data_IF_458756956119
#
_entry.id   IF_458756956119
#
_cell.length_a   1.000
_cell.length_b   1.000
_cell.length_c   1.000
_cell.angle_alpha   90.00
_cell.angle_beta   90.00
_cell.angle_gamma   90.00
#
_symmetry.space_group_name_H-M   'P 1'
#
loop_
_entity.id
_entity.type
_entity.pdbx_description
1 polymer ?
#
# COMPACT_ATOMS: atom_id res chain seq x y z
N UNK A 1 -32.36 -13.23 -4.20
CA UNK A 1 -32.26 -12.27 -3.04
C UNK A 1 -31.42 -11.46 -4.05
N UNK A 2 -31.77 -9.84 -3.93
CA UNK A 2 -30.98 -9.19 -4.39
C UNK A 2 -30.09 -8.49 -3.05
N UNK A 3 -28.72 -8.84 -3.44
CA UNK A 3 -27.68 -8.70 -2.81
C UNK A 3 -27.12 -6.81 -2.92
N UNK A 4 -27.17 -6.50 -1.96
CA UNK A 4 -27.24 -5.20 -1.32
C UNK A 4 -25.58 -4.53 -1.80
N UNK A 5 -25.65 -3.51 -2.62
CA UNK A 5 -24.16 -3.28 -2.70
C UNK A 5 -23.81 -2.57 -1.49
N UNK A 6 -22.58 -2.83 -1.07
CA UNK A 6 -21.44 -2.43 0.00
C UNK A 6 -21.33 -0.65 -0.71
N UNK A 7 -22.01 0.52 0.11
CA UNK A 7 -21.98 1.41 0.01
C UNK A 7 -19.79 1.74 0.79
N UNK A 8 -19.53 2.09 -0.50
CA UNK A 8 -18.21 3.19 -0.12
C UNK A 8 -18.95 3.72 1.22
N UNK A 9 -17.75 4.29 2.00
CA UNK A 9 -18.42 4.96 2.99
C UNK A 9 -17.94 6.40 2.73
N UNK A 10 -19.45 7.03 2.28
CA UNK A 10 -19.79 8.26 2.13
C UNK A 10 -18.65 9.03 2.87
N UNK A 11 -17.91 8.76 3.98
CA UNK A 11 -16.78 9.16 4.71
C UNK A 11 -15.65 9.42 4.45
N UNK A 12 -15.23 8.48 3.38
CA UNK A 12 -14.04 8.27 2.86
C UNK A 12 -13.64 8.83 1.62
N UNK A 13 -14.99 9.06 0.55
CA UNK A 13 -14.92 10.23 0.23
C UNK A 13 -14.54 11.54 0.40
N UNK A 14 -15.60 11.72 1.85
CA UNK A 14 -15.71 13.15 2.24
C UNK A 14 -14.57 13.66 2.93
N UNK A 15 -13.70 12.39 3.33
CA UNK A 15 -12.51 12.99 4.24
C UNK A 15 -11.26 13.48 2.73
N UNK A 16 -11.27 12.40 1.68
CA UNK A 16 -10.89 12.87 0.98
C UNK A 16 -11.00 13.83 0.13
N UNK A 17 -12.10 14.30 0.12
CA UNK A 17 -12.96 15.64 -0.68
C UNK A 17 -12.15 17.22 0.14
N UNK A 18 -12.66 16.73 2.16
CA UNK A 18 -12.26 17.85 3.05
C UNK A 18 -10.40 18.07 2.55
N UNK A 19 -10.04 17.03 2.30
CA UNK A 19 -8.30 16.82 2.73
C UNK A 19 -7.79 17.65 1.12
N UNK A 20 -8.61 17.24 0.13
CA UNK A 20 -8.08 17.72 -0.95
C UNK A 20 -8.88 19.31 -1.46
N UNK A 21 -9.33 20.05 -0.91
CA UNK A 21 -9.53 21.06 -0.27
C UNK A 21 -10.62 21.87 -1.32
N UNK A 22 -11.78 21.62 -0.96
CA UNK A 22 -13.05 22.42 -1.04
C UNK A 22 -14.02 22.67 -0.26
N UNK A 23 -13.50 23.73 0.69
CA UNK A 23 -14.60 24.26 1.54
C UNK A 23 -15.71 25.02 0.52
N UNK A 24 -16.87 24.43 0.24
CA UNK A 24 -17.88 24.80 -0.05
C UNK A 24 -18.87 25.22 1.00
N UNK A 25 -19.15 26.19 1.19
CA UNK A 25 -19.49 26.80 2.29
C UNK A 25 -21.45 26.54 1.71
N UNK A 26 -21.88 25.87 2.66
CA UNK A 26 -22.88 24.97 2.70
C UNK A 26 -24.39 26.47 3.22
N UNK A 27 -25.23 27.37 2.35
CA UNK A 27 -25.86 28.14 2.62
C UNK A 27 -27.02 27.99 2.71
N UNK A 28 -27.66 27.62 4.29
CA UNK A 28 -28.94 27.07 4.20
C UNK A 28 -30.21 27.93 3.76
N UNK A 29 -30.41 28.17 2.64
CA UNK A 29 -31.80 28.74 2.46
C UNK A 29 -33.62 28.58 3.25
N UNK A 30 -33.94 29.48 3.87
CA UNK A 30 -34.99 29.51 4.96
C UNK A 30 -35.58 30.86 4.43
N UNK A 31 -36.38 31.21 3.83
CA UNK A 31 -37.14 32.07 3.92
C UNK A 31 -37.59 33.79 4.02
N UNK A 32 -37.74 34.18 2.72
CA UNK A 32 -37.97 35.62 2.75
C UNK A 32 -38.78 36.48 3.46
N UNK A 33 -38.65 37.70 4.50
CA UNK A 33 -39.14 38.45 4.28
C UNK A 33 -38.37 39.72 4.17
N UNK A 34 -39.48 40.38 3.89
CA UNK A 34 -39.63 41.83 3.18
C UNK A 34 -39.25 43.04 4.54
N UNK A 35 -37.47 43.57 4.57
CA UNK A 35 -37.48 44.87 4.96
C UNK A 35 -36.65 45.65 4.48
N UNK A 36 -36.40 46.86 4.47
CA UNK A 36 -35.62 47.72 3.25
C UNK A 36 -34.04 47.98 4.05
N UNK A 37 -33.15 48.22 3.01
CA UNK A 37 -31.73 48.42 3.02
C UNK A 37 -31.72 49.92 4.10
N UNK A 38 -30.67 49.46 5.07
CA UNK A 38 -30.01 50.30 5.75
C UNK A 38 -28.67 50.00 5.62
N UNK A 39 -27.54 50.46 4.07
CA UNK A 39 -26.23 50.22 4.16
C UNK A 39 -25.92 51.27 5.32
N UNK A 40 -24.94 50.44 6.18
CA UNK A 40 -24.34 50.79 7.19
C UNK A 40 -22.77 51.21 6.98
N UNK A 41 -22.28 52.19 7.11
CA UNK A 41 -20.78 52.74 6.85
C UNK A 41 -19.55 51.71 7.52
N UNK A 42 -20.29 50.89 7.64
CA UNK A 42 -19.36 49.46 8.35
C UNK A 42 -19.03 47.73 7.49
N UNK A 43 -20.00 48.50 6.53
CA UNK A 43 -19.60 47.39 5.24
C UNK A 43 -19.26 47.34 4.05
N UNK A 44 -18.72 48.96 4.36
CA UNK A 44 -17.81 49.23 3.05
C UNK A 44 -16.16 48.87 3.33
N UNK A 45 -15.27 48.71 4.89
CA UNK A 45 -14.30 48.07 5.48
C UNK A 45 -13.67 46.88 5.03
N UNK A 46 -15.18 46.06 5.04
CA UNK A 46 -14.73 44.11 5.16
C UNK A 46 -15.00 43.78 3.56
N UNK A 47 -14.83 44.55 2.58
CA UNK A 47 -14.98 44.40 1.30
C UNK A 47 -13.27 45.39 0.46
N UNK A 48 -13.06 45.92 1.36
CA UNK A 48 -11.87 46.64 0.74
C UNK A 48 -10.95 46.05 1.32
N UNK A 49 -10.94 45.62 2.70
CA UNK A 49 -9.71 44.91 3.44
C UNK A 49 -9.53 43.07 2.94
N UNK A 50 -10.65 42.57 2.16
CA UNK A 50 -11.23 41.22 1.36
C UNK A 50 -10.04 41.47 0.14
N UNK A 51 -10.58 43.18 -1.15
CA UNK A 51 -9.72 42.91 -2.10
C UNK A 51 -8.55 43.23 -1.66
N UNK A 52 -7.89 44.07 -0.56
CA UNK A 52 -6.73 44.09 -0.48
C UNK A 52 -5.92 42.86 0.20
N UNK A 53 -6.52 41.80 0.79
CA UNK A 53 -5.70 40.83 1.07
C UNK A 53 -5.65 39.71 -0.27
N UNK A 54 -6.25 39.92 -1.20
CA UNK A 54 -6.69 39.10 -2.66
C UNK A 54 -5.46 39.38 -3.53
N UNK A 55 -5.35 40.46 -3.51
CA UNK A 55 -4.00 41.68 -4.04
C UNK A 55 -2.80 41.21 -3.52
N UNK A 56 -2.76 41.22 -2.12
CA UNK A 56 -1.18 40.83 -1.15
C UNK A 56 -0.59 39.35 -1.11
N UNK A 57 -2.22 38.35 -0.86
CA UNK A 57 -1.48 37.13 -1.60
C UNK A 57 -1.27 36.76 -3.02
N UNK A 58 -1.52 37.40 -4.08
CA UNK A 58 -1.06 37.60 -5.47
C UNK A 58 0.02 38.25 -5.22
N UNK A 59 1.07 38.76 -4.59
CA UNK A 59 2.20 39.31 -5.03
C UNK A 59 3.45 38.31 -3.83
N UNK A 60 3.21 37.04 -3.61
CA UNK A 60 4.28 35.92 -3.46
C UNK A 60 4.65 35.68 -3.95
N UNK A 61 5.85 36.25 -4.23
CA UNK A 61 6.86 36.02 -5.70
C UNK A 61 7.50 35.21 -5.36
N UNK A 62 7.36 33.89 -6.12
CA UNK A 62 7.67 32.35 -6.31
C UNK A 62 8.67 32.42 -6.13
N UNK A 63 9.72 32.36 -5.26
CA UNK A 63 10.86 32.00 -4.36
C UNK A 63 11.07 30.61 -4.91
N UNK A 64 12.15 30.78 -6.02
CA UNK A 64 12.83 29.72 -6.91
C UNK A 64 13.18 28.13 -5.93
N UNK A 65 12.31 27.48 -5.78
CA UNK A 65 12.74 26.36 -5.57
C UNK A 65 13.43 25.89 -6.33
N UNK A 66 15.00 26.34 -5.97
CA UNK A 66 16.37 25.34 -6.41
C UNK A 66 16.03 23.76 -6.93
N UNK A 67 15.57 23.72 -7.82
CA UNK A 67 15.69 22.01 -8.28
C UNK A 67 15.28 20.67 -7.59
N UNK A 68 14.34 20.64 -7.08
CA UNK A 68 14.03 19.18 -7.05
C UNK A 68 13.74 18.35 -8.61
N UNK A 69 15.13 17.90 -8.80
CA UNK A 69 15.08 17.09 -10.15
C UNK A 69 13.45 16.43 -10.01
N UNK A 70 12.52 16.34 -10.97
CA UNK A 70 11.64 15.95 -10.98
C UNK A 70 12.08 14.03 -11.41
N UNK A 71 11.94 13.64 -10.10
CA UNK A 71 12.42 12.13 -10.45
C UNK A 71 11.15 11.24 -11.42
N UNK A 72 11.38 11.23 -13.05
CA UNK A 72 10.61 10.53 -13.16
C UNK A 72 10.64 8.96 -12.65
N UNK A 73 9.40 8.27 -12.42
CA UNK A 73 9.25 6.39 -12.14
C UNK A 73 9.59 5.92 -13.49
N UNK A 74 9.95 4.79 -14.08
CA UNK A 74 10.28 4.21 -15.00
C UNK A 74 9.25 3.25 -15.14
N UNK A 75 8.07 3.41 -14.21
CA UNK A 75 6.63 1.99 -13.89
C UNK A 75 6.12 2.17 -15.81
N UNK A 76 5.22 1.05 -15.84
CA UNK A 76 4.70 1.28 -16.61
C UNK A 76 3.07 1.85 -15.88
N UNK A 77 2.47 2.49 -17.23
CA UNK A 77 1.10 3.16 -16.62
C UNK A 77 -0.06 1.77 -16.05
N UNK A 78 -0.83 2.56 -14.96
CA UNK A 78 -2.07 1.81 -14.51
C UNK A 78 -2.99 1.58 -15.63
N UNK A 79 -2.93 -0.39 -15.70
CA UNK A 79 -3.62 -0.70 -17.05
C UNK A 79 -5.25 -1.18 -16.61
N UNK A 80 -5.53 -0.88 -15.41
CA UNK A 80 -7.12 -1.05 -14.66
C UNK A 80 -7.78 -0.05 -14.58
N UNK A 81 -7.37 1.30 -14.20
CA UNK A 81 -7.89 2.40 -13.88
C UNK A 81 -9.50 2.42 -14.78
N UNK A 82 -9.68 2.03 -16.26
CA UNK A 82 -10.69 2.61 -16.80
C UNK A 82 -11.61 1.20 -16.71
N UNK A 83 -11.19 0.26 -16.17
CA UNK A 83 -11.89 -1.41 -15.94
C UNK A 83 -12.64 -1.46 -14.58
N UNK A 84 -11.95 -0.61 -13.50
CA UNK A 84 -12.43 -0.54 -12.37
C UNK A 84 -12.60 1.04 -11.63
N UNK A 85 -13.65 1.57 -12.29
CA UNK A 85 -13.24 2.93 -11.80
C UNK A 85 -13.80 2.87 -10.66
N UNK A 86 -14.54 2.50 -9.53
CA UNK A 86 -14.91 3.00 -8.52
C UNK A 86 -13.75 2.46 -7.18
N UNK A 87 -12.30 1.55 -8.06
CA UNK A 87 -12.09 1.02 -7.10
C UNK A 87 -10.39 1.79 -7.28
N UNK A 88 -9.62 1.77 -5.99
CA UNK A 88 -8.40 2.26 -5.90
C UNK A 88 -7.18 1.22 -7.21
N UNK A 89 -7.05 1.62 -7.69
CA UNK A 89 -5.85 0.30 -8.81
C UNK A 89 -4.81 1.76 -9.28
N UNK A 90 -3.38 0.62 -9.32
CA UNK A 90 -2.44 0.65 -9.93
C UNK A 90 -1.34 0.07 -9.73
N UNK A 91 -0.19 0.38 -10.16
CA UNK A 91 1.15 -0.43 -10.47
C UNK A 91 1.59 -0.68 -9.02
N UNK A 92 2.11 -1.91 -8.35
CA UNK A 92 3.03 -2.55 -7.75
C UNK A 92 4.66 -2.95 -8.02
N UNK A 93 5.54 -1.86 -8.36
CA UNK A 93 7.01 -2.70 -8.71
C UNK A 93 7.41 -2.58 -7.42
N UNK A 94 7.74 -4.09 -6.75
CA UNK A 94 8.34 -4.55 -5.89
C UNK A 94 9.43 -5.42 -5.57
N UNK A 95 10.37 -5.16 -4.25
CA UNK A 95 10.93 -6.29 -3.66
C UNK A 95 10.32 -6.91 -2.96
N UNK A 96 9.64 -8.48 -2.54
CA UNK A 96 8.97 -9.27 -2.28
C UNK A 96 10.28 -10.44 -1.61
N UNK A 97 10.57 -10.66 -0.19
CA UNK A 97 11.57 -11.25 0.22
C UNK A 97 10.85 -11.83 1.93
N UNK A 98 11.32 -13.29 1.78
CA UNK A 98 10.97 -13.85 2.90
C UNK A 98 12.14 -14.24 3.75
N UNK A 99 11.93 -13.90 5.14
CA UNK A 99 12.61 -13.90 6.12
C UNK A 99 12.23 -14.94 7.36
N UNK A 100 13.06 -16.11 7.34
CA UNK A 100 12.63 -17.23 8.42
C UNK A 100 13.04 -17.17 9.60
N UNK A 101 11.96 -16.82 10.40
CA UNK A 101 12.46 -16.20 12.02
C UNK A 101 11.59 -17.66 12.62
N UNK A 102 12.28 -17.89 14.38
CA UNK A 102 11.73 -19.06 14.98
C UNK A 102 10.04 -18.50 15.36
N UNK A 103 9.75 -19.73 15.26
CA UNK A 103 7.73 -19.69 15.62
C UNK A 103 7.71 -18.82 16.80
N UNK A 104 8.95 -19.25 18.12
CA UNK A 104 8.92 -18.40 19.17
C UNK A 104 9.14 -17.06 19.20
N UNK A 105 10.16 -16.62 18.32
CA UNK A 105 9.76 -15.14 17.83
C UNK A 105 8.75 -14.59 17.20
N UNK A 106 8.18 -15.54 15.95
CA UNK A 106 6.96 -15.21 15.70
C UNK A 106 5.88 -14.82 16.83
N UNK A 107 5.40 -15.96 17.47
CA UNK A 107 4.63 -15.77 18.82
C UNK A 107 4.47 -14.54 19.80
N UNK A 108 6.16 -13.92 19.70
CA UNK A 108 6.21 -13.12 20.88
C UNK A 108 5.59 -11.84 19.70
N UNK A 109 5.94 -11.43 18.43
CA UNK A 109 5.53 -10.36 17.86
C UNK A 109 4.40 -10.18 18.07
N UNK A 110 3.53 -11.34 17.05
CA UNK A 110 2.03 -11.85 16.68
C UNK A 110 0.87 -11.55 18.21
N UNK A 111 0.33 -10.49 17.98
CA UNK A 111 -0.65 -10.57 19.07
C UNK A 111 -1.40 -11.86 19.04
N UNK A 112 -1.25 -12.49 20.55
CA UNK A 112 -1.48 -13.72 21.13
C UNK A 112 -3.12 -14.09 20.31
N UNK A 113 -4.03 -13.65 20.06
CA UNK A 113 -5.39 -13.97 19.87
C UNK A 113 -5.14 -14.36 18.25
N UNK A 114 -4.13 -14.19 17.67
CA UNK A 114 -4.40 -14.58 16.06
C UNK A 114 -3.63 -16.19 16.50
N UNK A 115 -4.26 -16.84 15.73
CA UNK A 115 -3.67 -18.16 14.96
C UNK A 115 -2.49 -18.21 14.09
N UNK A 116 -1.71 -19.17 14.14
CA UNK A 116 -0.74 -18.86 13.24
C UNK A 116 -0.81 -20.46 11.98
N UNK A 117 -1.52 -20.29 10.76
CA UNK A 117 -1.69 -21.76 10.66
C UNK A 117 -0.67 -22.16 10.03
N UNK A 118 0.07 -22.93 10.43
CA UNK A 118 1.37 -23.36 9.82
C UNK A 118 1.03 -24.62 8.35
N UNK A 119 -0.26 -25.68 8.84
CA UNK A 119 -0.43 -26.11 7.73
C UNK A 119 -0.65 -25.69 6.07
N UNK A 120 -1.14 -24.25 6.70
CA UNK A 120 -0.96 -23.61 5.12
C UNK A 120 0.28 -22.93 4.41
N UNK A 121 1.40 -22.80 5.14
CA UNK A 121 2.42 -22.51 5.02
C UNK A 121 3.25 -23.17 3.99
N UNK A 122 3.14 -24.66 4.88
CA UNK A 122 3.99 -25.77 4.78
C UNK A 122 3.54 -26.74 3.70
N UNK A 123 2.21 -26.72 3.42
CA UNK A 123 1.79 -26.82 1.89
C UNK A 123 2.02 -26.32 1.08
N UNK A 124 2.40 -24.64 0.93
CA UNK A 124 3.16 -24.01 -0.52
C UNK A 124 4.54 -24.30 0.10
N UNK A 125 5.49 -24.43 0.41
CA UNK A 125 6.76 -24.55 1.21
C UNK A 125 6.80 -25.69 1.90
N UNK A 126 7.33 -26.94 1.41
CA UNK A 126 7.11 -28.41 1.88
C UNK A 126 9.20 -28.72 2.56
N UNK A 127 9.85 -27.94 2.12
CA UNK A 127 10.78 -27.86 2.52
C UNK A 127 11.34 -26.48 3.75
N UNK A 128 10.13 -25.97 3.81
CA UNK A 128 10.36 -24.82 4.97
C UNK A 128 10.61 -25.30 6.32
N UNK A 129 11.93 -24.61 7.32
CA UNK A 129 12.73 -25.12 7.71
C UNK A 129 11.86 -25.34 8.90
N UNK A 130 11.80 -26.49 9.80
CA UNK A 130 11.20 -26.99 10.76
C UNK A 130 11.30 -25.85 12.33
N UNK A 131 9.90 -25.45 13.16
CA UNK A 131 10.63 -24.28 13.63
C UNK A 131 10.50 -22.95 13.42
N UNK A 132 9.91 -22.67 11.76
CA UNK A 132 10.59 -21.40 11.34
C UNK A 132 8.81 -20.77 10.88
N UNK A 133 9.40 -19.88 10.55
CA UNK A 133 7.72 -19.14 10.35
C UNK A 133 8.51 -17.77 9.23
N UNK A 134 7.45 -17.77 8.15
CA UNK A 134 7.79 -16.89 6.66
C UNK A 134 7.29 -15.33 6.88
N UNK A 135 8.34 -14.38 7.40
CA UNK A 135 7.84 -13.36 7.78
C UNK A 135 8.29 -12.56 5.97
N UNK A 136 6.67 -11.53 5.70
CA UNK A 136 7.16 -11.14 4.87
C UNK A 136 8.13 -9.78 4.71
N UNK A 137 9.19 -9.02 4.20
CA UNK A 137 9.26 -8.04 3.66
C UNK A 137 8.51 -7.64 2.46
N UNK A 138 8.13 -6.26 2.30
CA UNK A 138 7.61 -5.96 0.95
C UNK A 138 8.02 -4.42 1.29
N UNK A 139 9.51 -4.33 -0.18
CA UNK A 139 9.59 -3.04 -0.35
C UNK A 139 8.63 -2.36 -1.80
N UNK A 140 8.19 -1.41 -2.23
CA UNK A 140 7.39 -1.20 -3.00
C UNK A 140 7.61 0.28 -3.52
N UNK A 141 7.70 0.32 -5.15
CA UNK A 141 7.25 1.97 -5.06
C UNK A 141 5.71 1.48 -5.43
N UNK A 142 4.63 2.40 -5.30
CA UNK A 142 3.54 2.28 -5.65
C UNK A 142 2.98 4.08 -7.08
N UNK A 143 2.81 3.41 -8.07
CA UNK A 143 2.44 4.46 -9.04
C UNK A 143 1.66 4.01 -9.74
N UNK A 144 1.01 5.69 -10.41
CA UNK A 144 0.03 5.82 -10.77
C UNK A 144 -1.87 4.66 -10.09
N UNK A 145 -1.58 5.38 -9.31
CA UNK A 145 -2.48 5.03 -7.98
C UNK A 145 -3.82 5.70 -8.53
N UNK A 146 -5.05 5.08 -8.63
CA UNK A 146 -6.12 5.80 -9.02
C UNK A 146 -7.31 5.60 -8.71
N UNK A 147 -8.45 6.63 -8.11
CA UNK A 147 -9.89 6.35 -8.24
C UNK A 147 -10.25 7.21 -9.75
N UNK A 148 -10.26 6.29 -10.76
CA UNK A 148 -10.52 7.01 -11.70
C UNK A 148 -11.96 7.31 -11.98
N UNK A 149 -13.20 6.79 -11.15
CA UNK A 149 -14.51 7.33 -11.24
C UNK A 149 -14.93 8.94 -10.30
N UNK A 150 -14.31 8.88 -9.80
CA UNK A 150 -13.84 10.23 -8.47
C UNK A 150 -12.77 11.25 -9.36
N UNK A 151 -12.34 10.75 -10.09
CA UNK A 151 -11.23 11.89 -10.97
C UNK A 151 -9.82 11.42 -9.75
N UNK A 152 -9.96 11.14 -8.73
CA UNK A 152 -8.30 11.13 -7.96
C UNK A 152 -7.67 10.48 -8.38
N UNK A 153 -6.13 11.11 -8.39
CA UNK A 153 -5.11 10.55 -8.97
C UNK A 153 -4.45 10.69 -7.48
N UNK A 154 -3.14 9.57 -7.26
CA UNK A 154 -2.45 9.39 -5.96
C UNK A 154 -1.08 9.71 -6.65
N UNK A 155 -0.34 10.79 -6.59
CA UNK A 155 0.87 10.63 -6.37
C UNK A 155 1.59 9.68 -5.93
N UNK A 156 2.67 8.96 -6.95
CA UNK A 156 4.06 8.21 -7.09
C UNK A 156 4.57 8.40 -5.20
N UNK A 157 4.74 7.11 -4.69
CA UNK A 157 5.22 7.02 -3.52
C UNK A 157 5.65 5.64 -3.26
N UNK A 158 6.53 5.60 -2.13
CA UNK A 158 7.56 3.89 -1.97
C UNK A 158 7.04 3.69 -0.30
N UNK A 159 7.19 2.56 -0.08
CA UNK A 159 6.64 1.67 0.83
C UNK A 159 7.41 0.86 1.40
N UNK A 160 7.46 1.00 2.73
CA UNK A 160 8.18 -0.69 3.25
C UNK A 160 7.81 -1.22 4.65
N UNK A 161 7.62 -2.23 4.79
CA UNK A 161 7.33 -3.10 5.83
C UNK A 161 7.25 -4.37 6.02
N UNK A 162 7.63 -4.78 6.91
CA UNK A 162 7.47 -6.22 8.02
C UNK A 162 6.01 -6.23 7.65
N UNK A 163 5.55 -8.07 6.78
CA UNK A 163 3.99 -8.32 7.05
C UNK A 163 4.07 -10.17 7.72
N UNK A 164 3.86 -10.16 8.29
CA UNK A 164 2.69 -11.59 9.36
C UNK A 164 1.94 -12.47 8.12
N UNK A 165 2.11 -13.12 7.05
CA UNK A 165 0.83 -13.75 6.61
C UNK A 165 0.68 -14.93 7.74
N UNK A 166 -0.70 -15.99 7.10
CA UNK A 166 -1.20 -17.17 7.22
C UNK A 166 -1.67 -17.30 8.78
N UNK A 167 -2.02 -15.76 8.98
CA UNK A 167 -2.90 -15.60 10.57
C UNK A 167 -4.28 -16.23 10.16
N UNK A 168 -5.02 -16.89 11.61
CA UNK A 168 -6.15 -17.12 11.44
C UNK A 168 -6.81 -16.06 12.23
N UNK A 169 -7.46 -14.67 11.70
CA UNK A 169 -7.72 -13.91 12.46
C UNK A 169 -9.52 -14.06 13.09
N UNK A 170 -10.04 -14.91 12.18
CA UNK A 170 -11.71 -15.16 12.32
C UNK A 170 -11.71 -16.61 13.07
N UNK A 171 -10.74 -17.14 13.44
CA UNK A 171 -10.72 -18.51 14.48
C UNK A 171 -11.51 -19.78 13.74
N UNK A 172 -11.05 -19.91 12.62
CA UNK A 172 -12.02 -20.53 11.72
C UNK A 172 -11.21 -22.10 11.86
N UNK A 173 -9.49 -21.71 11.90
CA UNK A 173 -8.57 -22.52 11.46
C UNK A 173 -8.02 -22.83 9.72
N UNK A 174 -8.55 -22.24 8.85
CA UNK A 174 -8.26 -22.31 7.85
C UNK A 174 -8.00 -20.83 6.49
N UNK A 175 -8.85 -19.62 7.36
CA UNK A 175 -9.14 -18.53 6.74
C UNK A 175 -7.46 -17.37 6.82
N UNK A 176 -6.86 -17.41 5.57
CA UNK A 176 -5.44 -17.02 6.13
C UNK A 176 -5.28 -15.38 5.50
N UNK A 177 -5.25 -14.28 6.91
CA UNK A 177 -4.95 -13.01 6.72
C UNK A 177 -3.42 -12.58 6.86
N UNK A 178 -3.26 -11.69 6.35
CA UNK A 178 -1.86 -11.01 6.58
C UNK A 178 -1.77 -10.08 7.58
N UNK A 179 -1.48 -9.63 8.82
CA UNK A 179 -0.54 -8.93 9.94
C UNK A 179 0.23 -7.71 9.55
N UNK A 180 -0.42 -6.57 9.15
CA UNK A 180 0.80 -5.60 8.67
C UNK A 180 0.86 -4.00 9.59
N UNK A 181 1.68 -4.28 11.01
CA UNK A 181 1.60 -3.93 11.67
C UNK A 181 2.15 -2.26 11.80
N UNK A 182 2.90 -1.87 10.45
CA UNK A 182 3.99 -0.51 10.65
C UNK A 182 4.38 -0.77 9.00
N UNK A 183 4.56 0.43 8.96
CA UNK A 183 5.18 0.86 7.35
C UNK A 183 6.11 2.02 7.45
N UNK A 184 7.07 1.88 6.73
CA UNK A 184 7.72 3.47 6.41
C UNK A 184 6.60 3.83 5.09
N UNK A 185 6.58 5.03 4.96
CA UNK A 185 5.99 5.85 3.83
C UNK A 185 6.85 6.77 3.31
N UNK A 186 6.63 7.45 2.20
CA UNK A 186 6.93 8.70 1.55
C UNK A 186 6.41 9.89 2.16
N UNK A 187 7.26 10.02 3.15
CA UNK A 187 6.79 11.61 3.98
C UNK A 187 6.00 12.67 3.38
N UNK A 188 6.21 13.12 1.83
CA UNK A 188 5.62 13.52 0.56
C UNK A 188 3.94 13.22 -0.13
N UNK A 189 3.31 12.29 0.70
CA UNK A 189 2.06 11.78 0.21
C UNK A 189 1.35 11.51 1.29
N UNK A 190 0.76 12.59 1.60
CA UNK A 190 -0.61 13.00 2.72
C UNK A 190 -1.65 11.77 2.47
N UNK A 191 -2.04 11.47 1.38
CA UNK A 191 -3.16 10.42 1.50
C UNK A 191 -2.75 9.05 1.42
N UNK A 192 -1.56 8.23 1.15
CA UNK A 192 -0.54 7.41 1.47
C UNK A 192 -0.66 7.26 2.92
N UNK A 193 -0.16 8.11 3.56
CA UNK A 193 0.35 7.89 5.16
C UNK A 193 -1.15 7.98 5.96
N UNK A 194 -1.99 8.65 5.37
CA UNK A 194 -3.82 8.51 6.28
C UNK A 194 -4.18 7.76 5.86
N UNK A 195 -4.30 6.93 4.61
CA UNK A 195 -4.53 6.11 3.95
C UNK A 195 -4.35 4.55 4.76
N UNK A 196 -3.10 4.85 4.85
CA UNK A 196 -2.62 3.50 5.96
C UNK A 196 -2.41 3.62 7.53
N UNK A 197 -2.81 4.39 8.21
CA UNK A 197 -2.95 4.43 9.68
C UNK A 197 -4.42 4.27 9.70
N UNK A 198 -5.32 4.63 8.58
CA UNK A 198 -6.91 4.29 8.74
C UNK A 198 -7.29 3.02 9.13
N UNK A 199 -6.32 2.05 8.91
CA UNK A 199 -6.22 0.33 8.91
C UNK A 199 -5.78 0.35 10.22
N UNK A 200 -4.73 1.37 10.83
CA UNK A 200 -4.70 1.17 12.75
C UNK A 200 -2.82 0.64 11.85
N UNK A 201 -2.47 0.49 11.16
CA UNK A 201 -1.28 0.90 10.72
C UNK A 201 -0.03 2.01 11.68
N UNK A 202 1.05 1.25 12.77
CA UNK A 202 1.89 2.60 12.82
C UNK A 202 2.51 2.93 11.45
N UNK A 203 2.44 3.70 11.11
CA UNK A 203 2.98 4.88 9.63
C UNK A 203 3.73 5.97 10.35
N UNK A 204 4.98 5.48 9.51
CA UNK A 204 6.63 6.25 9.53
C UNK A 204 6.84 7.49 8.56
N UNK A 205 6.60 8.37 9.14
CA UNK A 205 7.01 9.38 7.05
C UNK A 205 8.14 9.12 7.02
N UNK A 206 8.79 8.49 5.76
CA UNK A 206 10.10 8.18 5.42
C UNK A 206 10.51 8.98 4.02
N UNK A 207 11.88 8.73 3.97
CA UNK A 207 12.37 9.52 2.89
C UNK A 207 13.26 8.18 2.04
N UNK A 208 13.62 7.95 0.87
CA UNK A 208 13.63 6.96 0.20
C UNK A 208 14.88 7.07 -0.94
N UNK A 209 15.68 5.73 -0.63
CA UNK A 209 16.58 5.55 -1.39
C UNK A 209 16.41 4.44 -2.78
N UNK A 210 16.31 4.11 -3.72
CA UNK A 210 16.07 5.96 -4.98
C UNK A 210 14.56 6.42 -3.82
N UNK A 211 14.54 7.59 -4.56
CA UNK A 211 13.42 8.49 -4.53
C UNK A 211 12.16 7.85 -5.01
N UNK A 212 11.96 7.40 -6.48
CA UNK A 212 11.40 7.04 -7.11
C UNK A 212 10.56 5.62 -7.80
N UNK A 213 11.95 5.12 -7.34
CA UNK A 213 11.71 3.75 -8.57
C UNK A 213 12.03 2.29 -7.05
N UNK A 214 11.53 1.57 -7.54
CA UNK A 214 11.28 0.30 -6.65
C UNK A 214 13.10 -0.50 -6.14
N UNK A 215 13.37 0.15 -6.57
CA UNK A 215 15.25 -0.07 -6.26
C UNK A 215 16.13 0.81 -7.27
N UNK A 216 17.50 0.69 -6.81
CA UNK A 216 18.61 1.65 -7.51
C UNK A 216 19.66 0.07 -8.05
N UNK A 217 20.31 0.14 -9.51
CA UNK A 217 21.16 -0.66 -9.58
C UNK A 217 22.46 -0.31 -8.97
N UNK A 218 23.37 -1.17 -8.44
CA UNK A 218 24.69 -1.00 -7.52
C UNK A 218 25.50 -1.53 -8.90
N UNK A 219 27.29 -0.91 -8.65
CA UNK A 219 27.99 -0.96 -10.09
C UNK A 219 28.35 -2.70 -9.91
N UNK A 220 27.85 -3.72 -8.58
CA UNK A 220 28.05 -4.76 -8.55
C UNK A 220 27.27 -5.63 -9.71
N UNK A 221 26.01 -5.16 -9.96
CA UNK A 221 24.97 -5.45 -10.40
C UNK A 221 23.67 -6.06 -8.84
N UNK A 222 24.27 -5.95 -8.37
CA UNK A 222 23.06 -5.87 -7.32
C UNK A 222 21.75 -4.56 -7.01
N UNK A 223 20.85 -4.85 -6.77
CA UNK A 223 19.69 -3.85 -6.51
C UNK A 223 19.39 -3.32 -4.95
N UNK A 224 19.48 -2.07 -5.09
CA UNK A 224 19.38 -1.37 -3.50
C UNK A 224 18.37 -0.18 -3.42
N UNK A 225 17.35 -0.78 -2.46
CA UNK A 225 16.49 0.29 -1.39
C UNK A 225 16.48 0.46 0.11
N UNK A 226 16.31 1.77 -0.14
CA UNK A 226 16.22 2.05 1.54
C UNK A 226 14.91 2.84 1.82
N UNK A 227 13.89 2.70 2.98
CA UNK A 227 13.75 3.73 3.23
C UNK A 227 13.74 4.27 4.84
N UNK A 228 14.36 4.97 5.20
CA UNK A 228 14.60 6.06 6.85
C UNK A 228 13.52 6.80 7.29
N UNK A 229 12.83 6.43 8.13
CA UNK A 229 12.16 7.55 8.96
C UNK A 229 12.24 8.57 9.02
N UNK A 230 11.85 10.00 9.15
CA UNK A 230 12.11 11.33 9.35
C UNK A 230 11.81 12.08 10.61
N UNK A 231 11.54 11.10 11.58
CA UNK A 231 10.80 11.32 12.87
C UNK A 231 11.54 9.94 13.85
N UNK A 232 12.20 9.12 13.72
CA UNK A 232 12.97 8.34 14.57
C UNK A 232 13.81 7.67 13.47
N UNK A 233 14.54 6.81 14.48
CA UNK A 233 16.31 6.27 13.55
C UNK A 233 15.76 4.94 12.96
N UNK A 234 14.19 4.51 12.84
CA UNK A 234 13.72 3.55 12.15
C UNK A 234 14.33 3.27 10.73
N UNK A 235 14.50 2.27 10.33
CA UNK A 235 14.87 2.10 8.59
C UNK A 235 14.83 0.60 8.35
N UNK A 236 14.32 0.34 6.89
CA UNK A 236 14.18 -0.96 6.27
C UNK A 236 15.41 -0.82 5.20
N UNK A 237 16.23 -1.80 5.11
CA UNK A 237 17.29 -1.37 3.80
C UNK A 237 17.38 -2.81 3.24
N UNK A 238 17.34 -3.12 2.20
CA UNK A 238 17.44 -4.32 1.20
C UNK A 238 18.78 -4.29 0.19
N UNK A 239 19.12 -5.15 0.11
CA UNK A 239 20.47 -5.47 -1.16
C UNK A 239 19.98 -6.52 -1.67
N UNK A 240 19.91 -7.04 -2.84
CA UNK A 240 19.76 -8.39 -3.22
C UNK A 240 20.14 -8.21 -5.05
N UNK A 241 20.78 -9.35 -4.76
CA UNK A 241 21.23 -9.64 -6.29
C UNK A 241 20.05 -10.98 -6.82
N UNK A 242 20.17 -10.44 -8.46
CA UNK A 242 19.32 -11.79 -9.34
C UNK A 242 20.31 -12.71 -8.70
N UNK A 243 19.44 -14.21 -8.89
CA UNK A 243 20.16 -15.91 -8.66
C UNK A 243 20.26 -16.04 -10.40
N UNK A 244 21.27 -16.56 -10.49
CA UNK A 244 22.08 -16.97 -11.80
C UNK A 244 20.93 -18.01 -12.38
N UNK A 245 20.24 -19.02 -11.22
CA UNK A 245 19.41 -19.84 -11.78
C UNK A 245 17.90 -19.69 -10.68
N UNK A 246 16.86 -19.20 -11.27
CA UNK A 246 15.75 -19.53 -10.94
C UNK A 246 15.43 -20.53 -10.00
N UNK A 247 15.48 -21.28 -10.12
CA UNK A 247 15.53 -22.42 -9.40
C UNK A 247 16.79 -23.00 -8.45
N UNK A 248 17.15 -21.74 -7.85
CA UNK A 248 17.65 -21.82 -6.72
C UNK A 248 17.24 -21.29 -5.75
N UNK A 249 15.90 -20.62 -5.99
CA UNK A 249 14.65 -19.81 -5.06
C UNK A 249 14.66 -21.31 -3.97
N UNK A 250 14.14 -21.10 -2.64
CA UNK A 250 13.51 -22.15 -2.33
C UNK A 250 11.97 -21.52 -2.24
N UNK A 251 11.34 -20.34 -2.78
CA UNK A 251 10.13 -20.23 -2.88
C UNK A 251 10.04 -19.78 -4.19
N UNK A 252 8.41 -20.65 -4.64
CA UNK A 252 8.49 -20.87 -5.50
C UNK A 252 7.34 -19.35 -5.74
N UNK A 253 6.89 -18.82 -6.94
CA UNK A 253 6.49 -17.63 -7.32
C UNK A 253 4.82 -17.44 -6.77
N UNK A 254 4.00 -18.42 -6.79
CA UNK A 254 3.19 -19.09 -5.87
C UNK A 254 3.11 -18.55 -4.47
N UNK A 255 4.21 -18.74 -3.73
CA UNK A 255 3.85 -18.51 -2.10
C UNK A 255 4.27 -17.11 -2.18
N UNK A 256 4.80 -16.22 -3.07
CA UNK A 256 4.42 -14.52 -3.38
C UNK A 256 3.20 -14.04 -3.37
N UNK A 257 2.70 -14.76 -4.46
CA UNK A 257 1.07 -15.09 -5.07
C UNK A 257 0.40 -14.63 -3.59
N UNK A 258 0.05 -15.70 -3.01
CA UNK A 258 -1.04 -16.48 -2.03
C UNK A 258 -0.37 -14.81 -1.24
N UNK A 259 0.84 -15.00 -0.61
CA UNK A 259 0.99 -14.30 0.39
C UNK A 259 0.32 -12.16 0.05
N UNK A 260 0.47 -12.51 -1.09
CA UNK A 260 0.32 -10.51 -1.00
C UNK A 260 -0.91 -10.69 -1.58
N UNK A 261 -1.86 -11.74 -2.00
CA UNK A 261 -3.42 -11.55 -2.13
C UNK A 261 -4.17 -12.03 -0.52
N UNK A 262 -3.56 -11.70 0.18
CA UNK A 262 -3.82 -12.64 1.57
C UNK A 262 -4.97 -10.92 2.14
N UNK A 263 -5.95 -11.07 2.34
CA UNK A 263 -6.71 -9.95 3.16
C UNK A 263 -5.91 -9.40 4.56
N UNK A 264 -5.44 -8.01 3.85
CA UNK A 264 -4.00 -7.32 5.56
C UNK A 264 -5.13 -6.63 6.20
N UNK A 265 -4.60 -6.59 7.39
CA UNK A 265 -5.26 -6.09 8.29
C UNK A 265 -4.02 -5.32 9.47
N UNK A 266 -4.32 -4.40 10.24
CA UNK A 266 -3.33 -4.04 11.23
C UNK A 266 -3.97 -3.93 12.95
N UNK A 267 -5.36 -3.76 12.82
CA UNK A 267 -5.97 -3.82 14.13
C UNK A 267 -7.56 -4.18 14.12
N UNK A 268 -7.05 -5.10 13.33
CA UNK A 268 -8.71 -6.55 13.14
C UNK A 268 -9.78 -6.01 13.01
N UNK A 269 -10.16 -4.65 12.72
CA UNK A 269 -11.53 -4.25 12.14
C UNK A 269 -11.85 -4.21 10.80
N UNK A 270 -11.00 -3.33 10.14
CA UNK A 270 -11.08 -3.30 8.98
C UNK A 270 -9.74 -3.87 8.27
N UNK A 271 -10.32 -4.77 6.89
CA UNK A 271 -9.27 -5.70 6.38
C UNK A 271 -9.19 -4.66 4.80
N UNK A 272 -7.93 -4.66 4.33
CA UNK A 272 -7.89 -4.19 3.00
C UNK A 272 -7.35 -5.36 2.48
N UNK A 273 -7.94 -5.64 1.25
CA UNK A 273 -7.96 -6.66 0.34
C UNK A 273 -7.46 -6.56 -1.07
N UNK A 274 -6.36 -6.47 -1.31
CA UNK A 274 -5.46 -5.38 -2.19
C UNK A 274 -4.99 -7.02 -3.54
N UNK A 275 -5.99 -7.44 -4.28
CA UNK A 275 -5.44 -8.49 -5.57
C UNK A 275 -4.45 -7.76 -6.40
N UNK A 276 -3.45 -9.04 -6.30
CA UNK A 276 -2.29 -8.33 -7.37
C UNK A 276 -2.35 -9.29 -8.44
N UNK A 277 -1.90 -8.57 -9.96
CA UNK A 277 -2.13 -9.61 -10.78
C UNK A 277 -0.69 -10.15 -11.21
N UNK A 278 -0.68 -11.60 -11.47
CA UNK A 278 0.86 -11.90 -11.55
C UNK A 278 0.58 -12.40 -12.95
N UNK A 279 -0.33 -12.80 -13.89
CA UNK A 279 -0.40 -13.02 -14.96
C UNK A 279 -0.85 -11.59 -16.32
N UNK A 280 -0.17 -10.78 -16.18
CA UNK A 280 -0.34 -9.75 -16.95
C UNK A 280 0.91 -9.44 -17.42
N UNK A 281 0.74 -8.39 -18.69
CA UNK A 281 2.50 -7.89 -19.82
C UNK A 281 3.29 -7.39 -18.72
N UNK A 282 2.88 -6.93 -17.73
CA UNK A 282 3.91 -6.35 -16.53
C UNK A 282 4.87 -7.72 -16.16
N UNK A 283 3.54 -8.96 -15.83
CA UNK A 283 4.52 -9.70 -14.83
C UNK A 283 4.84 -11.04 -15.42
N UNK A 284 5.09 -11.09 -17.15
CA UNK A 284 5.09 -12.29 -18.08
C UNK A 284 6.37 -11.89 -19.42
N UNK A 285 7.07 -12.34 -19.44
CA UNK A 285 8.04 -12.68 -20.63
C UNK A 285 9.07 -11.90 -20.25
N UNK A 286 9.65 -10.74 -21.00
CA UNK A 286 10.43 -9.36 -20.78
C UNK A 286 10.22 -9.38 -19.30
N UNK A 287 9.48 -8.93 -18.87
CA UNK A 287 8.98 -8.63 -17.29
C UNK A 287 8.62 -9.83 -16.44
N UNK A 288 8.93 -10.70 -16.79
CA UNK A 288 8.18 -11.92 -15.58
C UNK A 288 9.38 -11.90 -14.59
N UNK A 289 8.97 -12.27 -13.14
CA UNK A 289 9.38 -12.16 -11.98
C UNK A 289 10.67 -12.41 -11.59
N UNK A 290 11.65 -11.89 -11.08
CA UNK A 290 13.17 -12.03 -11.02
C UNK A 290 13.55 -12.37 -10.40
N UNK A 291 13.74 -13.44 -9.17
CA UNK A 291 14.36 -14.61 -8.01
C UNK A 291 15.76 -13.64 -7.90
N UNK A 292 15.42 -13.45 -6.92
CA UNK A 292 16.75 -12.91 -5.84
C UNK A 292 16.93 -13.53 -4.59
N UNK A 293 18.09 -13.07 -4.19
CA UNK A 293 18.86 -13.61 -3.08
C UNK A 293 19.95 -11.94 -2.39
N UNK A 294 19.51 -11.68 -1.32
CA UNK A 294 20.50 -10.92 -0.25
C UNK A 294 20.60 -10.56 0.72
N UNK A 295 20.56 -9.29 1.09
CA UNK A 295 20.47 -9.09 2.89
C UNK A 295 19.21 -7.66 3.11
N UNK A 296 18.84 -8.36 4.27
CA UNK A 296 17.97 -7.61 4.68
C UNK A 296 18.70 -6.78 6.34
N UNK A 297 18.59 -5.26 6.33
CA UNK A 297 18.84 -5.01 7.56
C UNK A 297 18.04 -3.79 8.24
N UNK A 298 17.11 -3.70 9.18
CA UNK A 298 15.81 -3.27 9.96
C UNK A 298 16.49 -2.74 11.20
N UNK A 299 16.25 -1.49 11.16
CA UNK A 299 15.69 -0.81 13.10
C UNK A 299 14.27 -0.65 12.83
N UNK A 300 13.10 -1.23 13.33
CA UNK A 300 11.75 -0.67 13.10
C UNK A 300 10.77 -1.60 13.51
N UNK A 301 9.26 -1.11 13.69
CA UNK A 301 8.71 -2.18 14.48
C UNK A 301 8.36 -3.39 13.71
N UNK A 302 8.41 -4.21 14.02
CA UNK A 302 8.04 -4.73 15.38
C UNK A 302 9.32 -5.30 15.94
N UNK A 303 10.84 -5.44 15.23
CA UNK A 303 11.85 -5.91 15.50
C UNK A 303 12.36 -4.80 16.17
N UNK A 304 11.78 -3.94 16.76
CA UNK A 304 12.34 -2.69 17.77
C UNK A 304 13.42 -2.96 18.96
N UNK A 305 14.44 -2.23 18.65
CA UNK A 305 15.72 -2.17 19.21
C UNK A 305 17.02 -2.50 18.72
N UNK A 306 17.62 -3.04 18.99
CA UNK A 306 19.22 -2.98 17.95
C UNK A 306 18.47 -3.45 16.81
N UNK A 307 19.60 -2.74 15.73
CA UNK A 307 19.48 -3.08 14.15
C UNK A 307 19.67 -4.78 14.17
N UNK A 308 18.51 -5.37 13.41
CA UNK A 308 19.22 -6.77 13.03
C UNK A 308 19.61 -6.69 11.58
N UNK A 309 20.24 -7.64 10.85
CA UNK A 309 20.34 -7.87 9.60
C UNK A 309 20.45 -9.60 9.62
N UNK A 310 19.48 -9.84 8.26
CA UNK A 310 18.86 -11.35 7.74
C UNK A 310 19.96 -11.13 6.37
N UNK A 311 21.00 -12.12 6.20
CA UNK A 311 21.57 -12.45 5.53
C UNK A 311 21.25 -13.81 4.83
N UNK A 312 21.26 -13.93 3.23
CA UNK A 312 20.84 -15.02 2.91
C UNK A 312 19.04 -15.05 2.61
N UNK A 313 18.66 -14.18 2.18
CA UNK A 313 17.04 -13.47 2.39
C UNK A 313 16.79 -13.88 0.73
N UNK A 314 15.93 -14.79 0.77
CA UNK A 314 15.51 -14.72 -0.89
C UNK A 314 14.02 -14.31 -1.21
N UNK A 315 14.13 -13.74 -2.43
CA UNK A 315 12.88 -13.08 -3.01
C UNK A 315 12.33 -13.11 -4.37
N UNK A 316 11.77 -12.26 -4.27
CA UNK A 316 11.12 -11.89 -6.14
C UNK A 316 11.12 -10.09 -6.46
N UNK A 317 11.79 -9.60 -7.25
CA UNK A 317 11.58 -8.51 -7.93
C UNK A 317 10.15 -8.41 -9.16
N UNK A 318 9.18 -7.86 -9.00
CA UNK A 318 7.86 -7.83 -9.60
C UNK A 318 7.27 -6.74 -9.85
N UNK A 319 6.92 -6.33 -11.19
CA UNK A 319 5.79 -5.25 -11.21
C UNK A 319 4.52 -5.98 -11.59
N UNK A 320 2.91 -5.91 -10.79
CA UNK A 320 2.09 -5.85 -11.01
C UNK A 320 0.78 -5.19 -10.50
N UNK A 321 0.08 -4.97 -11.45
CA UNK A 321 -0.75 -4.08 -11.64
C UNK A 321 -1.78 -5.13 -10.62
N UNK A 322 -2.50 -4.03 -9.78
CA UNK A 322 -3.29 -4.25 -8.39
C UNK A 322 -4.90 -3.83 -8.68
N UNK A 323 -5.96 -4.00 -7.62
CA UNK A 323 -7.01 -3.81 -7.54
C UNK A 323 -7.62 -3.97 -5.98
N UNK A 324 -7.41 -2.77 -5.52
CA UNK A 324 -7.70 -2.43 -3.67
C UNK A 324 -9.10 -2.69 -3.50
N UNK A 325 -9.35 -3.42 -2.57
CA UNK A 325 -11.01 -3.38 -2.15
C UNK A 325 -10.69 -3.21 -0.45
N UNK A 326 -11.06 -1.67 0.02
CA UNK A 326 -10.65 -0.60 0.58
C UNK A 326 -12.09 -1.15 1.92
N UNK A 327 -11.37 -0.90 3.63
CA UNK A 327 -11.84 -0.93 4.20
C UNK A 327 -13.08 -1.62 4.40
N UNK A 328 -12.97 -3.32 4.05
CA UNK A 328 -14.11 -4.22 4.40
C UNK A 328 -13.68 -4.09 5.71
N UNK A 329 -15.44 -5.46 6.22
CA UNK A 329 -15.21 -5.90 7.23
C UNK A 329 -14.67 -7.36 7.69
N UNK A 330 -13.27 -7.49 8.27
CA UNK A 330 -12.32 -8.68 8.21
C UNK A 330 -12.96 -9.63 8.28
N UNK A 331 -13.94 -9.93 8.70
CA UNK A 331 -14.89 -10.75 9.34
C UNK A 331 -16.14 -11.67 8.30
N UNK A 332 -15.97 -10.49 7.21
CA UNK A 332 -16.73 -10.66 5.69
C UNK A 332 -15.50 -12.03 4.83
N UNK A 333 -14.21 -11.76 5.28
CA UNK A 333 -13.05 -11.85 4.67
C UNK A 333 -13.04 -13.59 4.45
N UNK A 334 -13.88 -14.01 4.94
CA UNK A 334 -13.42 -15.81 5.25
C UNK A 334 -13.61 -16.46 3.91
N UNK A 335 -12.90 -16.93 4.03
CA UNK A 335 -12.91 -18.34 2.79
C UNK A 335 -11.24 -17.86 1.80
N UNK A 336 -10.83 -17.32 2.34
CA UNK A 336 -9.36 -16.92 1.87
C UNK A 336 -8.14 -18.33 2.02
N UNK A 337 -8.24 -19.25 1.50
CA UNK A 337 -7.49 -20.23 1.61
C UNK A 337 -5.66 -20.63 0.63
N UNK A 338 -5.76 -19.55 -0.25
CA UNK A 338 -5.10 -19.42 -1.29
C UNK A 338 -5.50 -19.35 -2.36
N UNK A 339 -4.67 -18.89 -3.43
CA UNK A 339 -4.89 -18.21 -4.84
C UNK A 339 -4.72 -19.70 -5.57
N UNK A 340 -5.59 -20.83 -5.35
CA UNK A 340 -5.94 -21.69 -5.87
C UNK A 340 -6.93 -21.37 -6.93
N UNK A 341 -7.53 -20.58 -7.67
CA UNK A 341 -8.31 -20.20 -8.84
C UNK A 341 -8.34 -19.35 -9.67
N UNK A 342 -8.82 -18.70 -10.67
CA UNK A 342 -8.33 -17.95 -11.92
C UNK A 342 -8.73 -16.47 -11.47
N UNK A 343 -9.28 -16.44 -9.89
CA UNK A 343 -8.67 -14.63 -9.28
C UNK A 343 -7.27 -13.57 -9.68
N UNK A 344 -6.22 -14.31 -9.59
CA UNK A 344 -5.35 -13.59 -10.23
C UNK A 344 -5.03 -13.18 -11.61
N UNK A 345 -5.71 -13.62 -12.47
CA UNK A 345 -6.05 -13.12 -13.60
C UNK A 345 -6.62 -12.64 -14.50
N UNK A 346 -6.56 -11.39 -14.71
CA UNK A 346 -7.73 -10.20 -15.34
C UNK A 346 -7.27 -11.03 -17.04
N UNK A 347 -8.38 -11.56 -17.42
CA UNK A 347 -8.65 -11.73 -18.90
C UNK A 347 -9.62 -10.63 -19.54
N UNK A 348 -8.84 -9.88 -20.17
CA UNK A 348 -9.94 -8.64 -20.96
C UNK A 348 -10.91 -9.30 -21.98
N UNK A 349 -12.13 -9.36 -21.66
CA UNK A 349 -13.44 -9.91 -21.97
C UNK A 349 -14.35 -11.31 -21.56
N UNK A 350 -13.59 -11.66 -20.46
CA UNK A 350 -14.13 -12.76 -19.52
C UNK A 350 -15.14 -11.69 -18.51
N UNK A 351 -16.33 -12.85 -18.39
CA UNK A 351 -17.49 -11.69 -17.40
C UNK A 351 -16.72 -12.60 -15.57
N UNK A 352 -15.51 -12.43 -15.40
CA UNK A 352 -14.73 -13.30 -13.99
C UNK A 352 -14.52 -11.91 -13.01
N UNK A 353 -15.32 -11.19 -13.61
CA UNK A 353 -15.41 -9.73 -12.53
C UNK A 353 -16.27 -10.09 -11.63
N UNK A 354 -17.32 -11.11 -11.07
CA UNK A 354 -17.79 -11.30 -9.83
C UNK A 354 -16.35 -11.90 -8.90
N UNK A 355 -15.37 -13.24 -9.16
CA UNK A 355 -14.35 -13.19 -8.40
C UNK A 355 -13.11 -12.23 -7.94
N UNK A 356 -13.22 -10.89 -8.53
CA UNK A 356 -12.76 -10.30 -8.01
C UNK A 356 -13.11 -8.89 -6.79
N UNK A 357 -14.51 -8.86 -6.57
CA UNK A 357 -14.94 -8.09 -5.66
C UNK A 357 -15.54 -8.18 -4.58
#
# INVERSE_FOLDING_TARGET
MPLSMPRFPALVASRLREQMGLRRASSSQKRQSKMPFQLSLVDVSAVVLLVLCSLLLNQGESAVVQGRAVCASYDHANPLAEFFPNNATGVLNATLAIIPISLETARRLIPPQYGILERAYRSLMPDFPDGMYPVMVQAAHDHDVQFRAYGITIDDFSRVGFEFPFLDLVGDGYSSFRWAPAQLISATNDIALEGSRAYGTLVSPAEYEPLCNAYRSLDNGATYFKGSSLTSSDFIELEMTRLARPTWSPYPLEVFKNITNQPTFANATSCDNMIRLFNTTMSVGEHAPVPVRGRVRARTFPFQGAEKEWTEVYGVQVATPFIENNYLDCRTMTGYSGTGGPGDSFIQGTTHNQELR
#
